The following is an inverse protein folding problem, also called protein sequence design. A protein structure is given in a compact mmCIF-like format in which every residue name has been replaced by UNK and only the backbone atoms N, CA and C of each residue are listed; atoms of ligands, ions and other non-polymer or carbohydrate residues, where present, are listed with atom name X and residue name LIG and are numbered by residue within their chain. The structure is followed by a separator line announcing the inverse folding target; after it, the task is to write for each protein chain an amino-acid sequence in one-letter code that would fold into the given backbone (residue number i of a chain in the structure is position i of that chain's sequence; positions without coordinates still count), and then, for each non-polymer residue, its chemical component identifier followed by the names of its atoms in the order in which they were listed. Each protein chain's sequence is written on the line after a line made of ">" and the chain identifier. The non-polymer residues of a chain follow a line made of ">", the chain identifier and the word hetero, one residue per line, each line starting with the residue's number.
data_IF_841809997288
#
_entry.id   IF_841809997288
#
_cell.length_a   1.000
_cell.length_b   1.000
_cell.length_c   1.000
_cell.angle_alpha   90.00
_cell.angle_beta   90.00
_cell.angle_gamma   90.00
#
_symmetry.space_group_name_H-M   'P 1'
#
loop_
_entity.id
_entity.type
_entity.pdbx_description
1 polymer ?
#
# COMPACT_ATOMS: atom_id res chain seq x y z
N UNK A 1 -1.33 11.56 -23.19
CA UNK A 1 -2.00 13.06 -22.08
C UNK A 1 -1.49 12.29 -20.43
N UNK A 2 -0.81 13.09 -19.66
CA UNK A 2 -0.79 13.02 -18.47
C UNK A 2 -1.89 13.62 -17.91
N UNK A 3 -3.30 12.84 -17.40
CA UNK A 3 -4.14 13.61 -16.35
C UNK A 3 -3.93 14.04 -15.34
N UNK A 4 -3.56 15.02 -15.32
CA UNK A 4 -3.02 16.12 -13.60
C UNK A 4 -4.12 16.04 -12.95
N UNK A 5 -4.15 14.84 -12.70
CA UNK A 5 -4.62 14.43 -10.80
C UNK A 5 -5.33 14.97 -10.41
N UNK A 6 -5.98 16.11 -10.22
CA UNK A 6 -6.71 17.28 -8.74
C UNK A 6 -6.50 16.20 -8.31
N UNK A 7 -6.24 16.26 -6.84
CA UNK A 7 -5.97 15.96 -5.81
C UNK A 7 -6.65 17.27 -4.50
N UNK A 8 -7.97 16.88 -4.04
CA UNK A 8 -8.79 17.33 -2.98
C UNK A 8 -8.32 17.47 -1.47
N UNK A 9 -7.65 17.88 -1.10
CA UNK A 9 -7.00 17.53 0.13
C UNK A 9 -6.61 19.00 0.95
N UNK A 10 -7.16 19.21 2.36
CA UNK A 10 -6.66 20.33 2.57
C UNK A 10 -5.33 20.94 3.33
N UNK A 11 -5.09 22.01 3.13
CA UNK A 11 -3.60 22.35 3.24
C UNK A 11 -2.75 21.48 4.52
N UNK A 12 -3.54 21.24 6.22
CA UNK A 12 -3.38 20.66 7.01
C UNK A 12 -3.25 18.99 6.54
N UNK A 13 -3.91 18.77 6.10
CA UNK A 13 -3.88 17.36 5.91
C UNK A 13 -2.55 17.17 4.73
N UNK A 14 -2.14 17.64 4.13
CA UNK A 14 -1.04 17.59 3.08
C UNK A 14 0.30 17.64 3.87
N UNK A 15 0.17 18.58 4.80
CA UNK A 15 1.36 18.51 6.24
C UNK A 15 1.25 17.96 6.66
N UNK A 16 0.24 17.37 7.24
CA UNK A 16 0.33 15.79 7.89
C UNK A 16 0.76 14.65 7.26
N UNK A 17 0.42 14.21 6.09
CA UNK A 17 0.78 13.18 5.40
C UNK A 17 2.34 13.07 4.99
N UNK A 18 3.10 14.67 4.96
CA UNK A 18 3.77 14.59 4.87
C UNK A 18 5.41 14.66 5.89
N UNK A 19 4.56 14.42 7.39
CA UNK A 19 5.00 15.04 8.32
C UNK A 19 5.40 12.80 8.43
N UNK A 20 4.03 12.23 7.95
CA UNK A 20 3.98 10.96 8.40
C UNK A 20 5.11 9.95 7.36
N UNK A 21 5.33 10.53 6.27
CA UNK A 21 6.16 10.32 4.92
C UNK A 21 5.13 9.23 3.80
N UNK A 22 3.86 10.12 3.89
CA UNK A 22 2.89 9.31 3.58
C UNK A 22 2.69 10.08 1.97
N UNK A 23 2.61 9.79 0.84
CA UNK A 23 1.84 10.44 0.01
C UNK A 23 0.96 10.45 -0.92
N UNK A 24 0.42 11.34 -0.30
CA UNK A 24 -1.68 11.72 -1.17
C UNK A 24 -2.21 11.57 -2.39
N UNK A 25 -1.22 11.57 -3.12
CA UNK A 25 -1.71 11.22 -4.62
C UNK A 25 -1.60 9.20 -4.53
N UNK A 26 -1.32 9.26 -3.85
CA UNK A 26 -1.43 7.49 -3.48
C UNK A 26 -3.13 6.85 -2.64
N UNK A 27 -3.45 8.21 -2.01
CA UNK A 27 -4.53 8.02 -1.04
C UNK A 27 -5.39 8.27 -1.77
N UNK A 28 -6.56 7.10 -1.35
CA UNK A 28 -7.86 7.38 -1.63
C UNK A 28 -9.23 7.87 -0.76
N UNK A 29 -8.99 9.21 -1.04
CA UNK A 29 -10.09 9.81 -0.67
C UNK A 29 -11.53 9.72 -0.24
N UNK A 30 -11.78 9.67 1.17
CA UNK A 30 -13.36 8.80 1.24
C UNK A 30 -14.45 9.93 1.19
N UNK A 31 -14.36 11.77 1.13
CA UNK A 31 -15.28 12.51 1.18
C UNK A 31 -15.73 12.90 0.11
N UNK A 32 -16.52 13.82 -0.15
CA UNK A 32 -16.71 14.35 -0.89
C UNK A 32 -16.10 15.29 -2.17
N UNK A 33 -16.15 14.41 -3.47
CA UNK A 33 -15.55 14.69 -4.68
C UNK A 33 -14.07 13.89 -4.32
N UNK A 34 -13.62 12.73 -3.72
CA UNK A 34 -12.82 11.97 -3.21
C UNK A 34 -11.45 13.09 -2.89
N UNK A 35 -12.47 14.05 -1.66
CA UNK A 35 -11.38 14.80 -0.66
C UNK A 35 -10.96 14.37 0.20
N UNK A 36 -9.14 14.21 0.53
CA UNK A 36 -8.66 13.21 1.76
C UNK A 36 -9.04 14.26 2.71
N UNK A 37 -9.19 13.08 3.43
CA UNK A 37 -9.29 13.77 5.19
C UNK A 37 -7.74 12.92 5.91
N UNK A 38 -8.00 13.40 7.09
CA UNK A 38 -6.62 13.02 8.38
C UNK A 38 -6.91 11.81 8.47
N UNK A 39 -8.02 10.85 8.35
CA UNK A 39 -8.41 9.67 8.58
C UNK A 39 -8.20 8.79 7.82
N UNK A 40 -7.93 9.31 6.49
CA UNK A 40 -7.87 8.48 5.04
C UNK A 40 -6.18 8.47 5.22
N UNK A 41 -5.19 9.10 6.02
CA UNK A 41 -3.90 9.22 5.78
C UNK A 41 -3.47 8.39 6.95
N UNK A 42 -4.22 8.34 7.77
CA UNK A 42 -4.31 7.13 8.90
C UNK A 42 -4.54 6.16 8.64
N UNK A 43 -5.39 5.22 8.35
CA UNK A 43 -6.02 4.46 7.22
C UNK A 43 -5.29 3.91 6.41
N UNK A 44 -4.57 4.78 5.17
CA UNK A 44 -3.53 4.35 4.49
C UNK A 44 -2.44 3.62 4.87
N UNK A 45 -1.74 4.45 5.87
CA UNK A 45 -0.29 4.02 6.73
C UNK A 45 -1.11 2.99 7.61
N UNK A 46 -1.76 2.64 8.29
CA UNK A 46 -1.73 1.19 8.91
C UNK A 46 -1.74 0.10 7.86
N UNK A 47 -2.83 0.17 6.88
CA UNK A 47 -3.02 -0.89 5.75
C UNK A 47 -1.60 -1.24 5.54
N UNK A 48 -0.51 0.22 4.89
CA UNK A 48 0.60 -0.55 4.42
C UNK A 48 1.06 -0.90 5.16
N UNK A 49 1.58 -1.11 6.67
CA UNK A 49 1.75 -1.49 8.01
C UNK A 49 1.64 -2.75 7.67
N UNK A 50 0.36 -3.38 7.63
CA UNK A 50 -0.43 -5.05 7.70
C UNK A 50 -0.09 -5.15 6.53
N UNK A 51 0.03 -4.81 5.13
CA UNK A 51 0.33 -5.32 3.72
C UNK A 51 1.95 -6.08 3.98
N UNK A 52 2.76 -5.26 4.58
CA UNK A 52 3.82 -5.12 4.63
C UNK A 52 4.27 -6.34 5.64
N UNK A 53 3.82 -6.72 6.67
CA UNK A 53 3.66 -8.01 7.29
C UNK A 53 3.47 -9.50 6.61
N UNK A 54 2.49 -9.06 5.78
CA UNK A 54 1.69 -10.12 5.09
C UNK A 54 3.10 -10.45 3.41
N UNK A 55 4.07 -9.94 3.45
CA UNK A 55 4.83 -9.85 2.00
C UNK A 55 6.12 -10.37 2.80
N UNK A 56 6.17 -9.85 3.90
CA UNK A 56 7.42 -10.47 4.96
C UNK A 56 7.03 -11.82 5.40
N UNK A 57 5.88 -12.19 5.56
CA UNK A 57 5.45 -13.68 6.21
C UNK A 57 5.61 -14.44 4.72
N UNK A 58 5.53 -14.07 3.80
CA UNK A 58 5.64 -14.69 2.49
C UNK A 58 7.09 -14.63 2.20
N UNK A 59 8.25 -14.90 2.63
CA UNK A 59 9.26 -15.77 2.55
C UNK A 59 8.66 -17.03 1.69
N UNK A 60 8.89 -17.04 0.80
CA UNK A 60 8.39 -18.74 0.16
C UNK A 60 8.74 -19.77 0.44
N UNK A 61 7.51 -20.26 0.82
CA UNK A 61 7.84 -21.85 1.10
C UNK A 61 7.81 -22.50 0.13
N UNK A 62 8.35 -22.00 -1.00
CA UNK A 62 7.48 -22.72 -2.36
C UNK A 62 9.00 -22.56 -3.68
N UNK A 63 10.09 -22.06 -2.85
CA UNK A 63 11.61 -22.35 -4.18
C UNK A 63 12.00 -23.93 -3.22
N UNK A 64 11.62 -23.84 -2.01
CA UNK A 64 12.51 -25.64 -1.82
C UNK A 64 11.71 -26.87 -1.88
N UNK A 65 10.03 -26.51 -1.98
CA UNK A 65 9.58 -27.51 -2.19
C UNK A 65 8.98 -27.67 -3.77
N UNK A 66 9.66 -26.95 -4.64
CA UNK A 66 8.95 -27.11 -5.36
C UNK A 66 10.45 -27.75 -6.54
N UNK A 67 11.60 -28.10 -6.12
CA UNK A 67 12.87 -28.52 -6.68
C UNK A 67 12.78 -30.36 -5.53
N UNK A 68 12.06 -30.39 -4.70
CA UNK A 68 11.78 -32.00 -3.71
C UNK A 68 10.47 -32.02 -4.60
N UNK A 69 9.80 -31.77 -5.05
CA UNK A 69 8.36 -32.94 -5.42
C UNK A 69 8.86 -32.55 -7.14
N UNK A 70 9.47 -32.46 -7.97
CA UNK A 70 10.01 -32.54 -9.19
C UNK A 70 11.17 -33.43 -9.11
N UNK A 71 12.20 -33.25 -8.47
CA UNK A 71 12.99 -34.48 -8.50
C UNK A 71 12.33 -35.99 -7.56
N UNK A 72 11.19 -36.06 -6.90
CA UNK A 72 10.90 -37.44 -6.46
C UNK A 72 9.57 -37.90 -7.66
N UNK A 73 9.10 -37.19 -8.37
CA UNK A 73 8.30 -37.35 -9.50
C UNK A 73 9.17 -37.49 -11.05
N UNK A 74 10.54 -37.36 -10.97
CA UNK A 74 11.12 -37.51 -12.52
C UNK A 74 12.28 -38.83 -12.25
N UNK A 75 12.29 -39.29 -10.86
CA UNK A 75 13.13 -39.94 -10.82
C UNK A 75 12.54 -41.45 -10.46
#
# INVERSE_FOLDING_TARGET
>A
MTKDKKIFASPKVRRFARELGANVSLIEGTERKGRITEEDVKKFISNQLKGQKYKRRSQPLDKIKKNIIILILVK
#
